data_IF_787436256268
#
_entry.id   IF_787436256268
#
_cell.length_a   1.000
_cell.length_b   1.000
_cell.length_c   1.000
_cell.angle_alpha   90.00
_cell.angle_beta   90.00
_cell.angle_gamma   90.00
#
_symmetry.space_group_name_H-M   'P 1'
#
loop_
_entity.id
_entity.type
_entity.pdbx_description
1 polymer ?
#
# COMPACT_ATOMS: atom_id res chain seq x y z
N UNK A 1 8.31 15.45 -15.61
CA UNK A 1 7.10 16.67 -16.04
C UNK A 1 7.11 17.84 -14.55
N UNK A 2 7.42 19.13 -15.34
CA UNK A 2 7.32 20.21 -14.70
C UNK A 2 6.54 20.79 -14.44
N UNK A 3 6.15 22.08 -13.13
CA UNK A 3 4.90 22.49 -12.93
C UNK A 3 4.21 23.32 -13.59
N UNK A 4 5.02 23.48 -14.77
CA UNK A 4 4.18 24.53 -15.82
C UNK A 4 3.49 23.66 -16.91
N UNK A 5 4.27 22.39 -17.16
CA UNK A 5 3.49 21.53 -17.84
C UNK A 5 2.53 20.70 -17.49
N UNK A 6 2.09 20.53 -16.12
CA UNK A 6 1.36 20.00 -15.31
C UNK A 6 -0.03 21.09 -15.16
N UNK A 7 -0.02 22.56 -14.97
CA UNK A 7 -0.86 23.62 -14.48
C UNK A 7 -1.29 23.32 -16.52
N UNK A 8 -1.11 23.29 -17.41
CA UNK A 8 -1.26 23.25 -19.21
C UNK A 8 -2.27 21.76 -19.20
N UNK A 9 -1.39 20.91 -18.98
CA UNK A 9 -2.52 19.77 -19.05
C UNK A 9 -3.86 19.85 -18.04
N UNK A 10 -3.51 20.59 -16.76
CA UNK A 10 -5.06 20.55 -15.88
C UNK A 10 -5.80 21.75 -16.71
N UNK A 11 -5.13 22.54 -17.33
CA UNK A 11 -6.54 23.54 -18.05
C UNK A 11 -6.61 22.86 -19.43
N UNK A 12 -6.23 22.64 -20.45
CA UNK A 12 -6.08 22.23 -21.83
C UNK A 12 -7.31 21.07 -21.06
N UNK A 13 -7.47 20.03 -20.43
CA UNK A 13 -8.23 18.94 -19.96
C UNK A 13 -9.34 19.55 -19.27
N UNK A 14 -9.45 20.64 -18.79
CA UNK A 14 -10.50 20.88 -17.74
C UNK A 14 -10.30 20.35 -16.22
N UNK A 15 -9.37 19.67 -16.18
CA UNK A 15 -9.18 18.97 -14.76
C UNK A 15 -8.91 19.50 -13.96
N UNK A 16 -10.10 20.00 -12.49
CA UNK A 16 -9.81 20.65 -11.32
C UNK A 16 -9.19 19.12 -10.52
N UNK A 17 -8.12 19.93 -9.92
CA UNK A 17 -7.66 18.83 -8.70
C UNK A 17 -8.61 18.77 -7.40
N UNK A 18 -8.95 17.24 -7.39
CA UNK A 18 -9.89 16.87 -6.45
C UNK A 18 -9.25 16.39 -4.80
N UNK A 19 -10.05 17.68 -3.95
CA UNK A 19 -9.24 17.24 -2.69
C UNK A 19 -10.12 16.14 -1.86
N UNK A 20 -11.26 15.93 -2.26
CA UNK A 20 -11.47 13.87 -1.91
C UNK A 20 -10.63 13.30 -2.49
N UNK A 21 -10.04 13.22 -3.35
CA UNK A 21 -8.67 12.10 -3.54
C UNK A 21 -7.74 12.73 -3.29
N UNK A 22 -7.21 13.46 -2.74
CA UNK A 22 -5.98 14.14 -1.95
C UNK A 22 -5.01 14.32 -3.51
N UNK A 23 -5.36 14.50 -4.21
CA UNK A 23 -4.69 15.04 -5.51
C UNK A 23 -3.68 15.94 -5.82
N UNK A 24 -2.34 15.66 -5.22
CA UNK A 24 -1.14 16.16 -5.16
C UNK A 24 -0.34 16.04 -6.31
N UNK A 25 -0.29 16.48 -7.69
CA UNK A 25 0.61 15.57 -8.84
C UNK A 25 2.17 15.94 -8.53
N UNK A 26 2.98 14.83 -8.21
CA UNK A 26 4.23 15.19 -8.50
C UNK A 26 4.72 15.67 -10.09
N UNK A 27 6.10 16.96 -9.63
CA UNK A 27 6.26 17.68 -10.62
C UNK A 27 7.64 18.17 -10.53
N UNK A 28 8.24 17.24 -9.69
CA UNK A 28 9.87 17.30 -9.90
C UNK A 28 10.43 16.16 -10.26
N UNK A 29 11.41 16.33 -11.56
CA UNK A 29 12.04 15.50 -12.66
C UNK A 29 13.26 14.19 -11.89
N UNK A 30 13.49 15.34 -11.06
CA UNK A 30 14.39 14.71 -9.87
C UNK A 30 13.95 13.08 -9.17
N UNK A 31 12.89 13.79 -8.38
CA UNK A 31 11.74 12.83 -7.83
C UNK A 31 11.03 11.82 -7.95
N UNK A 32 11.07 12.04 -9.55
CA UNK A 32 10.41 11.00 -10.49
C UNK A 32 11.39 9.83 -10.90
N UNK A 33 12.49 10.51 -11.21
CA UNK A 33 13.29 9.54 -11.58
C UNK A 33 14.47 8.86 -10.75
N UNK A 34 14.19 9.67 -9.25
CA UNK A 34 14.42 8.45 -8.62
C UNK A 34 13.86 7.31 -7.58
N UNK A 35 12.67 7.63 -7.79
CA UNK A 35 10.94 6.76 -7.52
C UNK A 35 11.38 5.63 -8.71
N UNK A 36 11.92 6.04 -9.93
CA UNK A 36 11.69 5.02 -11.33
C UNK A 36 13.07 4.21 -11.06
N UNK A 37 13.88 4.57 -10.26
CA UNK A 37 15.37 3.84 -9.77
C UNK A 37 14.66 2.97 -8.72
N UNK A 38 14.20 3.11 -7.98
CA UNK A 38 13.74 2.30 -6.96
C UNK A 38 12.96 0.95 -7.25
N UNK A 39 12.44 0.79 -8.65
CA UNK A 39 11.65 -0.26 -9.15
C UNK A 39 12.16 -0.61 -9.54
N UNK A 40 12.58 -2.75 -8.58
CA UNK A 40 13.87 -4.05 -9.10
C UNK A 40 12.39 -4.49 -9.43
N UNK A 41 12.41 -4.66 -11.07
CA UNK A 41 11.59 -5.58 -11.53
C UNK A 41 12.38 -5.45 -13.22
N UNK A 42 12.25 -6.81 -13.54
CA UNK A 42 12.76 -7.35 -15.11
C UNK A 42 11.84 -6.14 -16.26
N UNK A 43 12.13 -6.62 -17.40
CA UNK A 43 11.52 -5.88 -18.48
C UNK A 43 9.98 -6.08 -18.45
N UNK A 44 9.81 -7.63 -18.78
CA UNK A 44 8.97 -8.67 -18.89
C UNK A 44 7.64 -8.49 -17.69
N UNK A 45 8.48 -8.09 -16.78
CA UNK A 45 7.52 -8.38 -15.54
C UNK A 45 6.21 -7.19 -15.71
N UNK A 46 5.35 -7.98 -15.00
CA UNK A 46 4.14 -7.25 -14.68
C UNK A 46 4.45 -6.14 -13.17
N UNK A 47 3.91 -4.55 -14.02
CA UNK A 47 4.07 -3.86 -13.22
C UNK A 47 2.80 -2.88 -12.51
N UNK A 48 2.69 -2.66 -11.70
CA UNK A 48 1.23 -2.08 -11.29
C UNK A 48 1.54 -0.90 -10.70
N UNK A 49 0.85 0.57 -11.56
CA UNK A 49 0.69 1.70 -10.35
C UNK A 49 -0.48 1.70 -9.62
N UNK A 50 -0.67 2.40 -9.01
CA UNK A 50 -2.23 2.99 -8.77
C UNK A 50 -2.29 4.43 -8.04
N UNK A 51 -3.14 5.04 -8.96
CA UNK A 51 -3.51 6.22 -8.74
C UNK A 51 -2.49 6.77 -9.72
N UNK A 52 -2.06 6.87 -10.55
CA UNK A 52 -1.24 7.21 -11.67
C UNK A 52 -1.56 8.80 -12.15
N UNK A 53 -2.70 9.32 -11.85
CA UNK A 53 -2.94 10.74 -12.03
C UNK A 53 -2.83 11.55 -13.42
N UNK A 54 -2.19 12.37 -13.52
CA UNK A 54 -2.01 12.68 -15.02
C UNK A 54 -0.85 12.13 -15.94
N UNK A 55 -0.13 11.03 -14.45
CA UNK A 55 0.68 10.09 -15.48
C UNK A 55 2.30 10.82 -15.27
N UNK A 56 2.55 11.32 -13.81
CA UNK A 56 3.78 11.69 -13.58
C UNK A 56 5.06 10.32 -13.60
N UNK A 57 4.58 9.05 -12.87
CA UNK A 57 5.28 7.83 -12.90
C UNK A 57 4.72 7.33 -13.86
N UNK A 58 3.58 7.18 -14.78
CA UNK A 58 3.20 6.50 -15.49
C UNK A 58 3.60 6.55 -16.94
N UNK A 59 4.15 7.69 -17.45
CA UNK A 59 5.03 7.62 -18.53
C UNK A 59 6.24 7.15 -18.79
N UNK A 60 6.94 7.49 -17.62
CA UNK A 60 8.46 6.45 -17.62
C UNK A 60 8.32 5.03 -17.21
N UNK A 61 7.43 4.73 -16.40
CA UNK A 61 6.87 3.58 -16.78
C UNK A 61 6.59 2.60 -17.94
N UNK A 62 5.63 3.69 -18.45
CA UNK A 62 5.51 2.71 -19.78
C UNK A 62 6.60 2.70 -20.83
N UNK A 63 7.56 3.96 -20.27
CA UNK A 63 9.21 3.44 -21.40
C UNK A 63 9.59 2.55 -21.00
N UNK A 64 9.96 2.26 -20.18
CA UNK A 64 10.48 0.96 -19.11
C UNK A 64 9.91 -0.34 -19.41
N UNK A 65 9.05 -0.63 -19.39
CA UNK A 65 8.15 -1.95 -18.64
C UNK A 65 7.10 -1.76 -19.91
N UNK A 66 7.44 -3.32 -20.83
CA UNK A 66 6.20 -3.99 -21.64
C UNK A 66 4.86 -4.27 -21.10
N UNK A 67 4.95 -4.97 -19.82
CA UNK A 67 3.87 -5.57 -19.12
C UNK A 67 3.39 -3.98 -17.99
N UNK A 68 2.52 -3.35 -18.20
CA UNK A 68 2.37 -1.95 -17.28
C UNK A 68 0.78 -1.90 -17.05
N UNK A 69 0.66 -1.76 -15.96
CA UNK A 69 -0.92 -1.77 -15.50
C UNK A 69 -0.99 -0.40 -14.69
N UNK A 70 -1.87 0.21 -15.14
CA UNK A 70 -2.36 1.50 -14.00
C UNK A 70 -3.84 1.61 -14.03
N UNK A 71 -4.06 1.43 -12.78
CA UNK A 71 -5.64 1.74 -11.72
C UNK A 71 -5.66 2.92 -11.58
N UNK A 72 -6.83 3.84 -12.21
CA UNK A 72 -6.89 5.26 -11.63
C UNK A 72 -8.56 5.13 -11.58
N UNK A 73 -8.99 6.01 -10.25
CA UNK A 73 -10.32 5.89 -9.62
C UNK A 73 -11.02 7.32 -10.18
N UNK A 74 -10.37 8.42 -11.39
CA UNK A 74 -11.20 9.22 -11.35
C UNK A 74 -11.02 9.27 -13.17
N UNK A 75 -12.09 8.64 -13.65
CA UNK A 75 -11.98 8.22 -15.13
C UNK A 75 -11.70 9.11 -16.12
N UNK A 76 -12.00 11.11 -15.59
CA UNK A 76 -11.61 12.14 -16.44
C UNK A 76 -9.77 11.58 -16.49
N UNK A 77 -9.23 11.49 -15.53
CA UNK A 77 -7.85 11.38 -15.49
C UNK A 77 -7.48 9.50 -16.04
N UNK A 78 -7.82 9.03 -16.51
CA UNK A 78 -7.76 7.65 -16.73
C UNK A 78 -8.42 7.76 -18.22
N UNK A 79 -8.72 8.58 -18.35
CA UNK A 79 -9.73 8.85 -20.46
C UNK A 79 -8.20 9.84 -20.78
N UNK A 80 -7.59 10.97 -20.11
CA UNK A 80 -6.28 11.34 -20.42
C UNK A 80 -5.25 10.92 -20.06
N UNK A 81 -5.29 9.65 -19.41
CA UNK A 81 -3.99 8.73 -19.70
C UNK A 81 -4.59 7.82 -20.81
N UNK A 82 -5.54 7.50 -21.26
CA UNK A 82 -6.32 6.26 -22.19
C UNK A 82 -5.48 7.25 -23.39
N UNK A 83 -5.65 8.54 -23.73
CA UNK A 83 -5.83 9.28 -24.39
C UNK A 83 -4.23 9.70 -25.22
N UNK A 84 -2.82 9.28 -24.02
CA UNK A 84 -1.77 10.04 -24.35
C UNK A 84 -0.70 8.70 -24.96
N UNK A 85 -0.49 9.45 -26.28
CA UNK A 85 0.42 8.38 -27.25
C UNK A 85 1.77 7.66 -26.39
N UNK A 86 2.16 8.30 -25.53
CA UNK A 86 3.71 8.05 -24.31
C UNK A 86 3.25 7.03 -23.48
N UNK A 87 2.04 6.67 -23.22
CA UNK A 87 1.53 5.80 -22.26
C UNK A 87 1.16 4.19 -23.21
N UNK A 88 1.55 3.40 -22.81
CA UNK A 88 1.29 1.98 -23.47
C UNK A 88 1.04 1.60 -22.51
N UNK A 89 0.63 1.47 -20.88
CA UNK A 89 0.40 1.09 -19.96
C UNK A 89 -1.50 0.57 -20.31
N UNK A 90 -2.15 -0.73 -19.62
CA UNK A 90 -3.42 -1.28 -19.41
C UNK A 90 -3.84 0.07 -18.39
N UNK A 91 -4.96 1.10 -19.00
CA UNK A 91 -5.06 1.99 -17.81
C UNK A 91 -6.79 1.09 -17.54
N UNK A 92 -6.69 1.05 -16.73
CA UNK A 92 -8.38 0.48 -16.05
C UNK A 92 -8.68 1.76 -14.73
N UNK A 93 -10.03 2.06 -15.34
CA UNK A 93 -10.73 3.29 -14.96
C UNK A 93 -11.89 2.13 -13.81
N UNK A 94 -11.36 2.42 -12.48
CA UNK A 94 -11.64 1.45 -11.47
C UNK A 94 -11.39 2.06 -9.99
N UNK A 95 -12.30 2.15 -9.24
CA UNK A 95 -11.46 2.14 -7.31
C UNK A 95 -11.12 0.77 -7.28
N UNK A 96 -9.39 0.59 -7.38
CA UNK A 96 -8.68 -0.37 -7.21
C UNK A 96 -9.24 -1.44 -6.21
N UNK A 97 -9.61 -0.51 -5.22
CA UNK A 97 -10.41 -1.52 -3.79
C UNK A 97 -11.53 -2.55 -4.35
N UNK A 98 -12.26 -2.58 -5.41
CA UNK A 98 -13.40 -2.94 -6.11
C UNK A 98 -13.23 -3.85 -7.00
N UNK A 99 -11.54 -3.81 -7.58
CA UNK A 99 -11.40 -4.61 -8.91
C UNK A 99 -11.18 -6.35 -8.04
N UNK A 100 -11.46 -7.10 -8.83
CA UNK A 100 -11.28 -8.49 -8.92
C UNK A 100 -9.78 -8.92 -9.44
N UNK A 101 -9.23 -9.49 -8.51
CA UNK A 101 -7.62 -9.81 -8.76
C UNK A 101 -7.30 -10.33 -10.31
N UNK A 102 -8.52 -10.89 -10.97
CA UNK A 102 -8.20 -11.36 -12.15
C UNK A 102 -8.35 -10.08 -13.16
N UNK A 103 -8.54 -9.00 -12.66
CA UNK A 103 -9.22 -8.39 -13.86
C UNK A 103 -7.32 -7.37 -14.17
N UNK A 104 -6.47 -7.30 -12.67
CA UNK A 104 -5.48 -6.45 -13.13
C UNK A 104 -4.19 -7.89 -12.91
N UNK A 105 -4.63 -8.49 -12.89
CA UNK A 105 -3.58 -9.90 -13.41
C UNK A 105 -2.33 -9.89 -11.32
N UNK A 106 -3.49 -10.06 -10.77
CA UNK A 106 -2.96 -9.83 -9.41
C UNK A 106 -1.40 -10.81 -9.17
N UNK A 107 -1.66 -12.14 -9.44
CA UNK A 107 -0.83 -13.22 -9.33
C UNK A 107 0.68 -12.68 -10.19
N UNK A 108 -0.05 -12.04 -11.16
CA UNK A 108 1.76 -11.89 -12.18
C UNK A 108 2.22 -10.49 -11.46
N UNK A 109 1.78 -9.75 -10.82
CA UNK A 109 2.76 -8.65 -10.43
C UNK A 109 3.89 -9.05 -9.53
N UNK A 110 4.75 -7.94 -10.05
CA UNK A 110 6.30 -8.15 -9.59
C UNK A 110 6.40 -7.14 -8.65
N UNK A 111 6.07 -5.66 -9.17
CA UNK A 111 6.19 -4.91 -8.55
C UNK A 111 4.94 -3.80 -8.32
N UNK A 112 4.96 -3.48 -7.49
CA UNK A 112 3.74 -1.69 -6.91
C UNK A 112 4.29 -0.49 -7.32
N UNK A 113 3.84 0.10 -7.44
CA UNK A 113 4.48 1.96 -7.22
C UNK A 113 2.77 2.25 -7.09
N UNK A 114 3.19 3.90 -6.08
CA UNK A 114 1.67 4.68 -6.27
C UNK A 114 2.15 5.76 -5.26
N UNK A 115 1.58 7.20 -5.73
CA UNK A 115 1.73 7.89 -4.98
C UNK A 115 0.14 7.98 -4.76
N UNK A 116 -0.33 7.77 -3.16
CA UNK A 116 -1.74 7.47 -2.85
C UNK A 116 -1.57 8.48 -1.36
N UNK A 117 -2.79 9.62 -1.54
CA UNK A 117 -3.49 9.82 -0.49
C UNK A 117 -3.23 9.10 0.93
N UNK A 118 -2.51 8.95 2.06
CA UNK A 118 -2.14 8.55 3.26
C UNK A 118 -3.79 7.52 3.85
N UNK A 119 -4.95 8.60 3.25
CA UNK A 119 -6.36 7.73 3.99
C UNK A 119 -6.89 6.10 3.38
N UNK A 120 -6.26 6.17 2.33
CA UNK A 120 -6.42 5.29 1.15
C UNK A 120 -5.73 4.31 1.40
N UNK A 121 -4.15 4.40 1.68
CA UNK A 121 -3.04 3.62 2.05
C UNK A 121 -3.37 2.26 2.53
N UNK A 122 -3.40 2.24 4.08
CA UNK A 122 -4.03 1.16 4.52
C UNK A 122 -4.91 -0.54 3.88
N UNK A 123 -6.53 0.42 3.45
CA UNK A 123 -7.08 -0.93 2.13
C UNK A 123 -6.38 -1.30 1.26
N UNK A 124 -5.31 -0.30 0.91
CA UNK A 124 -4.57 -0.62 -0.70
C UNK A 124 -3.82 -1.64 -0.45
N UNK A 125 -3.03 -1.01 0.57
CA UNK A 125 -1.76 -2.30 1.57
C UNK A 125 -1.72 -3.42 1.55
N UNK A 126 -3.45 -3.48 2.02
CA UNK A 126 -4.15 -5.00 2.81
C UNK A 126 -4.50 -5.70 1.90
N UNK A 127 -5.02 -5.16 0.78
CA UNK A 127 -5.26 -5.88 -0.74
C UNK A 127 -4.50 -6.49 -1.72
N UNK A 128 -3.17 -5.64 -1.66
CA UNK A 128 -1.82 -5.84 -2.01
C UNK A 128 -1.06 -6.78 -1.50
N UNK A 129 -0.94 -7.05 -0.41
CA UNK A 129 -0.45 -7.88 0.63
C UNK A 129 -1.32 -9.42 0.24
N UNK A 130 -3.03 -9.25 0.48
CA UNK A 130 -3.52 -10.52 0.11
C UNK A 130 -3.67 -11.00 -1.18
N UNK A 131 -3.59 -10.23 -1.84
CA UNK A 131 -4.03 -10.71 -3.63
C UNK A 131 -2.86 -10.58 -4.42
N UNK A 132 -1.76 -9.55 -4.35
CA UNK A 132 -0.38 -9.97 -5.12
C UNK A 132 0.54 -10.71 -4.61
N UNK A 133 0.89 -12.11 -4.45
CA UNK A 133 1.11 -12.81 -4.03
C UNK A 133 2.52 -12.86 -4.29
N UNK A 134 2.97 -12.49 -5.56
CA UNK A 134 4.21 -12.67 -6.55
C UNK A 134 4.85 -10.98 -6.62
N UNK A 135 4.01 -10.13 -5.51
CA UNK A 135 4.70 -9.09 -5.95
C UNK A 135 6.55 -8.93 -5.10
N UNK A 136 7.40 -8.62 -5.36
CA UNK A 136 8.76 -8.57 -4.92
C UNK A 136 8.87 -7.31 -4.31
N UNK A 137 8.21 -6.38 -4.52
CA UNK A 137 8.52 -4.96 -4.31
C UNK A 137 7.27 -4.44 -4.56
N UNK A 138 7.40 -3.09 -3.10
CA UNK A 138 6.22 -2.40 -3.50
C UNK A 138 7.21 -0.62 -2.88
N UNK A 139 6.72 0.30 -3.62
CA UNK A 139 7.22 1.54 -3.96
C UNK A 139 6.00 2.62 -3.74
N UNK A 140 6.00 2.93 -2.35
CA UNK A 140 4.84 4.04 -2.02
C UNK A 140 5.39 5.41 -1.61
N UNK A 141 4.74 6.59 -2.17
CA UNK A 141 5.29 7.87 -1.71
C UNK A 141 3.83 8.26 -0.24
N UNK A 142 3.89 8.62 0.48
CA UNK A 142 3.23 8.43 1.76
C UNK A 142 3.14 10.01 2.53
N UNK A 143 2.63 10.54 3.30
CA UNK A 143 2.94 11.48 4.53
C UNK A 143 4.20 10.74 5.65
N UNK A 144 4.91 11.70 5.69
CA UNK A 144 5.88 11.28 6.94
C UNK A 144 5.26 11.15 8.49
N UNK A 145 4.34 11.24 8.70
CA UNK A 145 3.28 10.85 10.11
C UNK A 145 2.43 9.51 9.97
N UNK A 146 2.34 9.26 8.61
CA UNK A 146 1.75 8.16 8.22
C UNK A 146 3.24 7.15 8.32
N UNK A 147 4.18 7.40 7.77
CA UNK A 147 5.75 6.34 7.81
C UNK A 147 5.93 6.07 9.23
N UNK A 148 5.69 7.04 10.41
CA UNK A 148 5.51 6.23 11.68
C UNK A 148 4.47 5.41 12.28
N UNK A 149 3.47 5.10 11.29
CA UNK A 149 2.74 4.21 11.42
C UNK A 149 3.04 2.94 10.88
N UNK A 150 3.35 2.85 9.75
CA UNK A 150 3.74 2.31 9.35
C UNK A 150 5.51 1.09 9.77
N UNK A 151 6.20 1.82 10.22
CA UNK A 151 7.40 1.49 11.09
C UNK A 151 7.17 1.49 12.28
N UNK A 152 6.06 0.86 13.06
CA UNK A 152 6.04 1.25 14.59
C UNK A 152 6.43 -0.21 15.19
N UNK A 153 6.87 0.28 16.22
CA UNK A 153 7.21 -1.60 16.91
C UNK A 153 6.39 -1.64 18.00
N UNK A 154 6.41 -2.74 18.45
CA UNK A 154 5.38 -2.98 19.66
C UNK A 154 5.52 -2.30 20.72
N UNK A 155 4.27 -2.05 21.90
CA UNK A 155 4.37 -1.26 22.94
C UNK A 155 4.36 0.54 22.63
N UNK A 156 4.25 0.70 21.26
CA UNK A 156 4.11 2.45 20.82
C UNK A 156 3.09 2.54 20.76
N UNK A 157 2.96 4.12 20.93
CA UNK A 157 1.65 4.42 20.73
C UNK A 157 1.53 4.39 19.33
N UNK A 158 1.83 4.16 18.14
CA UNK A 158 1.32 4.09 16.62
C UNK A 158 1.33 2.43 16.24
N UNK A 159 1.53 1.54 16.53
CA UNK A 159 1.46 0.32 16.56
C UNK A 159 0.08 -0.16 16.77
N UNK A 160 -0.06 -1.03 15.31
CA UNK A 160 -1.25 -1.43 15.05
C UNK A 160 -1.15 -2.52 13.79
N UNK A 161 -2.18 -2.63 13.21
CA UNK A 161 -2.42 -3.55 12.42
C UNK A 161 -1.55 -3.55 11.18
N UNK A 162 -1.11 -2.46 10.81
CA UNK A 162 -0.67 -2.20 9.40
C UNK A 162 1.03 -2.61 9.60
N UNK A 163 1.51 -1.87 10.91
CA UNK A 163 3.02 -1.96 10.89
C UNK A 163 3.10 -3.44 11.36
N UNK A 164 2.04 -4.02 11.91
CA UNK A 164 2.12 -5.78 11.86
C UNK A 164 2.71 -6.69 10.13
N UNK A 165 1.60 -5.93 9.62
CA UNK A 165 1.88 -6.47 7.82
C UNK A 165 2.83 -5.84 7.00
N UNK A 166 3.40 -4.86 7.30
CA UNK A 166 4.29 -4.52 6.66
C UNK A 166 5.32 -4.82 7.52
N UNK A 167 5.63 -5.50 8.78
CA UNK A 167 6.88 -6.15 9.22
C UNK A 167 6.87 -7.62 8.77
N UNK A 168 5.69 -8.37 8.54
CA UNK A 168 5.36 -9.76 8.19
C UNK A 168 5.33 -9.77 6.75
N UNK A 169 5.17 -8.17 5.88
CA UNK A 169 5.40 -8.89 4.51
C UNK A 169 7.38 -8.94 4.02
N UNK A 170 7.90 -8.01 4.80
CA UNK A 170 9.10 -8.07 4.58
C UNK A 170 10.19 -6.49 5.28
N UNK A 171 11.06 -6.41 4.53
CA UNK A 171 11.98 -5.04 5.00
C UNK A 171 11.40 -3.82 4.61
N UNK A 172 11.02 -2.76 5.48
CA UNK A 172 10.52 -1.61 5.16
C UNK A 172 12.42 -0.41 5.04
N UNK A 173 11.92 0.36 4.06
CA UNK A 173 13.43 1.46 4.13
C UNK A 173 12.64 2.79 3.64
N UNK A 174 13.10 3.53 4.39
CA UNK A 174 12.37 4.99 3.73
C UNK A 174 13.92 5.31 3.27
N UNK A 175 13.27 5.74 2.08
CA UNK A 175 14.12 6.17 0.94
C UNK A 175 14.88 7.58 1.03
N UNK A 176 13.77 8.25 0.79
CA UNK A 176 13.83 9.92 0.77
C UNK A 176 12.72 10.71 1.50
N UNK A 177 12.72 11.87 1.64
CA UNK A 177 12.02 12.71 1.91
C UNK A 177 11.78 13.62 0.62
N UNK A 178 10.45 14.20 0.23
CA UNK A 178 9.92 14.76 -0.56
C UNK A 178 9.38 16.02 0.05
N UNK A 179 9.71 17.56 -0.40
CA UNK A 179 9.46 18.15 0.12
C UNK A 179 7.98 19.07 -0.55
N UNK A 180 6.98 19.85 0.12
CA UNK A 180 5.97 20.32 -0.77
C UNK A 180 6.00 20.89 -2.03
N UNK A 181 7.21 21.32 -2.64
CA UNK A 181 6.96 22.20 -3.54
C UNK A 181 7.63 20.98 -4.75
N UNK A 182 7.85 20.02 -4.89
CA UNK A 182 7.92 19.05 -5.37
C UNK A 182 6.42 18.49 -6.18
N UNK A 183 5.05 19.23 -5.79
CA UNK A 183 3.95 18.68 -6.06
C UNK A 183 3.49 20.42 -6.58
N UNK A 184 2.40 19.64 -7.12
CA UNK A 184 1.31 21.14 -7.65
C UNK A 184 -0.33 19.94 -7.79
N UNK A 185 -1.09 20.76 -6.68
CA UNK A 185 -0.98 21.51 -6.06
C UNK A 185 0.22 21.34 -4.80
N UNK A 186 0.10 22.25 -4.44
CA UNK A 186 1.90 21.58 -2.91
C UNK A 186 0.68 21.36 -1.46
N UNK A 187 1.16 19.93 -0.86
CA UNK A 187 0.48 19.73 0.04
C UNK A 187 0.79 20.29 1.45
N UNK A 188 0.16 20.39 2.55
CA UNK A 188 0.85 20.88 3.78
C UNK A 188 1.35 20.34 4.37
N UNK A 189 1.64 18.91 4.47
CA UNK A 189 2.36 17.96 4.78
C UNK A 189 3.65 17.95 4.40
N UNK A 190 4.78 17.07 4.82
CA UNK A 190 6.00 16.44 4.30
C UNK A 190 5.73 15.07 3.87
N UNK A 191 6.35 14.83 2.55
CA UNK A 191 6.13 13.34 2.26
C UNK A 191 7.43 12.44 2.33
N UNK A 192 7.15 11.47 1.92
CA UNK A 192 8.15 10.41 1.98
C UNK A 192 8.30 9.55 1.17
N UNK A 193 9.15 9.02 0.44
CA UNK A 193 9.10 7.80 -0.41
C UNK A 193 9.81 6.38 0.15
N UNK A 194 8.79 5.48 0.87
CA UNK A 194 9.24 4.56 1.39
C UNK A 194 9.26 3.00 0.25
N UNK A 195 10.21 1.91 0.19
CA UNK A 195 10.15 0.72 -0.35
C UNK A 195 9.62 -0.23 0.48
N UNK A 196 8.98 -1.16 0.21
CA UNK A 196 9.07 -2.61 1.23
C UNK A 196 9.39 -3.83 -0.25
N UNK A 197 10.53 -4.47 0.78
CA UNK A 197 10.53 -6.05 -0.23
C UNK A 197 10.41 -7.06 0.35
N UNK A 198 9.96 -8.02 -0.18
CA UNK A 198 9.29 -9.04 0.22
C UNK A 198 10.29 -9.83 1.15
N UNK A 199 9.86 -10.84 2.14
CA UNK A 199 10.57 -11.09 2.93
C UNK A 199 9.90 -12.75 2.78
N UNK A 200 10.09 -14.20 3.77
CA UNK A 200 9.60 -15.07 3.54
C UNK A 200 8.55 -15.46 4.41
N UNK A 201 8.34 -14.33 5.43
CA UNK A 201 7.06 -14.61 6.38
C UNK A 201 5.65 -13.84 5.41
N UNK A 202 6.07 -13.23 3.92
CA UNK A 202 4.85 -12.75 3.65
C UNK A 202 3.30 -13.20 3.17
N UNK A 203 3.34 -14.62 2.85
CA UNK A 203 2.76 -15.62 2.54
C UNK A 203 1.81 -16.24 3.43
N UNK A 204 2.11 -15.38 4.58
CA UNK A 204 1.09 -15.28 5.96
C UNK A 204 -0.28 -14.59 5.75
N UNK A 205 0.29 -13.57 4.89
CA UNK A 205 -0.65 -12.04 4.89
C UNK A 205 -1.69 -12.85 3.67
N UNK A 206 -2.94 -14.05 4.52
CA UNK A 206 -3.64 -14.69 4.02
C UNK A 206 -5.03 -13.38 4.24
N UNK A 207 -6.05 -13.08 3.69
CA UNK A 207 -7.52 -12.68 4.30
C UNK A 207 -8.16 -12.87 5.18
N UNK A 208 -7.81 -14.06 5.66
CA UNK A 208 -8.00 -14.47 7.40
C UNK A 208 -6.69 -14.23 8.22
N UNK A 209 -5.83 -14.41 7.96
CA UNK A 209 -4.83 -13.87 8.91
C UNK A 209 -4.73 -11.97 9.02
N UNK A 210 -5.20 -11.25 7.97
CA UNK A 210 -5.13 -10.12 8.15
C UNK A 210 -6.42 -9.91 8.98
N UNK A 211 -7.71 -10.72 9.22
CA UNK A 211 -8.90 -10.13 9.39
C UNK A 211 -8.71 -10.37 11.35
N UNK A 212 -7.88 -11.33 11.06
CA UNK A 212 -7.45 -12.33 12.59
C UNK A 212 -6.91 -10.77 13.37
N UNK A 213 -5.87 -10.24 12.77
CA UNK A 213 -4.86 -8.91 13.45
C UNK A 213 -5.70 -7.57 13.53
N UNK A 214 -6.86 -7.57 12.50
CA UNK A 214 -7.47 -6.23 12.96
C UNK A 214 -8.55 -6.54 13.93
N UNK A 215 -8.87 -7.93 14.37
CA UNK A 215 -9.63 -8.37 15.95
C UNK A 215 -9.06 -8.33 16.82
N UNK A 216 -7.87 -8.83 16.99
CA UNK A 216 -7.05 -8.62 17.67
C UNK A 216 -6.80 -6.99 18.35
N UNK A 217 -6.65 -6.22 17.44
CA UNK A 217 -6.94 -4.48 17.52
C UNK A 217 -8.13 -4.19 17.69
N UNK A 218 -9.21 -4.99 17.51
CA UNK A 218 -10.43 -4.20 17.28
C UNK A 218 -10.80 -3.17 18.55
N UNK A 219 -10.26 -3.67 19.88
CA UNK A 219 -10.37 -2.65 21.64
C UNK A 219 -8.99 -2.59 21.85
N UNK A 220 -7.79 -1.85 21.30
CA UNK A 220 -7.02 -1.74 21.98
C UNK A 220 -6.91 -1.78 23.39
N UNK A 221 -7.53 -0.98 24.29
CA UNK A 221 -7.00 -0.99 25.42
C UNK A 221 -7.40 -2.64 26.01
N UNK A 222 -8.34 -3.25 25.65
CA UNK A 222 -8.69 -4.79 26.09
C UNK A 222 -7.89 -5.93 26.26
N UNK A 223 -7.64 -6.80 26.79
CA UNK A 223 -7.06 -7.85 26.81
C UNK A 223 -7.60 -8.59 25.68
N UNK A 224 -6.24 -9.46 24.57
CA UNK A 224 -6.46 -9.79 23.32
C UNK A 224 -7.66 -10.86 23.40
N UNK A 225 -7.40 -11.41 25.03
CA UNK A 225 -9.05 -12.81 25.08
C UNK A 225 -10.44 -11.84 24.93
N UNK A 226 -10.30 -10.45 25.20
CA UNK A 226 -11.45 -10.09 25.11
C UNK A 226 -12.34 -9.88 23.49
N UNK A 227 -11.43 -9.73 22.82
CA UNK A 227 -11.06 -9.20 20.96
C UNK A 227 -11.55 -10.23 20.49
N UNK A 228 -11.10 -11.55 20.90
CA UNK A 228 -10.91 -13.04 20.40
C UNK A 228 -11.94 -13.79 20.56
N UNK A 229 -12.53 -13.80 21.98
CA UNK A 229 -14.00 -14.74 22.47
C UNK A 229 -15.12 -14.53 21.72
N UNK A 230 -15.26 -13.43 20.41
CA UNK A 230 -16.57 -13.49 19.88
C UNK A 230 -16.49 -14.64 18.58
N UNK A 231 -14.92 -14.98 18.24
CA UNK A 231 -14.41 -15.93 16.79
C UNK A 231 -14.04 -16.69 17.22
N UNK A 232 -13.65 -17.19 18.25
CA UNK A 232 -12.54 -18.56 18.58
C UNK A 232 -13.62 -19.05 19.94
N UNK A 233 -13.25 -20.24 20.20
CA UNK A 233 -13.56 -20.90 21.02
C UNK A 233 -13.15 -20.34 22.61
N UNK A 234 -13.56 -20.35 23.73
CA UNK A 234 -12.95 -20.12 25.02
C UNK A 234 -11.71 -20.83 25.44
N UNK A 235 -11.64 -22.79 25.25
CA UNK A 235 -10.61 -23.91 25.25
C UNK A 235 -9.61 -23.26 24.33
N UNK A 236 -10.06 -22.74 23.03
CA UNK A 236 -8.74 -22.87 21.82
C UNK A 236 -8.01 -21.49 22.14
N UNK A 237 -8.70 -20.17 23.06
CA UNK A 237 -8.13 -19.35 23.35
C UNK A 237 -6.87 -19.39 24.72
N UNK A 238 -7.49 -20.10 25.62
CA UNK A 238 -6.85 -20.24 26.78
C UNK A 238 -5.59 -21.52 26.75
N UNK A 239 -5.70 -22.04 25.42
CA UNK A 239 -4.54 -23.09 25.48
C UNK A 239 -3.45 -21.96 24.57
N UNK A 240 -4.07 -21.50 23.40
CA UNK A 240 -2.95 -20.57 22.65
C UNK A 240 -2.30 -19.38 23.42
N UNK A 241 -3.56 -18.77 24.21
CA UNK A 241 -2.59 -17.69 24.97
C UNK A 241 -2.03 -17.73 26.36
N UNK A 242 -0.48 -17.39 25.92
CA UNK A 242 0.24 -17.68 26.90
C UNK A 242 0.16 -16.82 28.19
N UNK A 243 -0.37 -15.70 27.97
CA UNK A 243 -0.63 -14.86 29.15
C UNK A 243 -1.79 -14.16 28.85
N UNK A 244 -3.07 -14.39 29.97
CA UNK A 244 -4.43 -13.88 29.82
C UNK A 244 -4.29 -12.58 29.75
N UNK A 245 -3.76 -11.82 30.16
CA UNK A 245 -3.27 -10.35 30.23
C UNK A 245 -3.14 -9.47 29.43
N UNK A 246 -2.23 -10.53 28.28
CA UNK A 246 -1.45 -9.29 27.34
C UNK A 246 -2.76 -9.06 26.46
N UNK A 247 -2.30 -7.52 25.38
CA UNK A 247 -2.92 -6.81 24.64
C UNK A 247 -2.42 -7.14 23.30
N UNK A 248 -3.38 -6.77 22.11
CA UNK A 248 -2.70 -6.69 21.38
C UNK A 248 -1.06 -5.97 20.52
N UNK A 249 -1.36 -4.80 21.52
CA UNK A 249 -0.15 -4.21 21.19
C UNK A 249 1.42 -4.56 22.12
N UNK A 250 1.35 -5.35 22.91
CA UNK A 250 2.21 -6.27 23.21
C UNK A 250 2.95 -7.24 22.27
N UNK A 251 2.21 -7.91 21.74
CA UNK A 251 3.14 -8.64 20.36
C UNK A 251 3.47 -8.49 19.31
N UNK A 252 4.70 -9.32 19.08
CA UNK A 252 5.54 -8.92 17.78
C UNK A 252 4.79 -9.59 16.79
N UNK A 253 4.91 -8.81 15.44
CA UNK A 253 4.88 -8.95 14.67
C UNK A 253 4.62 -11.24 14.48
N UNK A 254 5.50 -11.23 14.93
CA UNK A 254 6.55 -12.83 14.39
C UNK A 254 4.72 -13.34 16.09
N UNK A 255 4.74 -13.23 16.77
CA UNK A 255 3.93 -13.63 17.82
C UNK A 255 2.71 -13.57 17.07
N UNK A 256 1.98 -12.33 16.45
CA UNK A 256 0.92 -12.93 15.80
C UNK A 256 0.87 -14.25 15.22
N UNK A 257 1.73 -14.07 14.35
CA UNK A 257 1.81 -15.58 13.35
C UNK A 257 1.89 -16.82 14.22
N UNK A 258 2.10 -16.56 15.18
CA UNK A 258 2.38 -17.73 16.03
C UNK A 258 1.22 -18.09 16.35
N UNK A 259 0.33 -17.23 17.02
CA UNK A 259 -0.54 -16.50 17.70
C UNK A 259 -1.67 -17.49 16.70
N UNK A 260 -1.82 -17.45 15.56
CA UNK A 260 -2.65 -17.54 14.42
C UNK A 260 -2.64 -18.90 14.21
N UNK A 261 -1.38 -19.56 14.11
CA UNK A 261 -1.08 -20.80 13.51
C UNK A 261 -1.93 -21.79 14.63
N UNK A 262 -1.48 -20.98 15.85
CA UNK A 262 -1.52 -22.61 17.28
C UNK A 262 -3.69 -22.42 17.06
N UNK A 263 -4.62 -20.85 17.16
CA UNK A 263 -5.49 -21.47 17.06
C UNK A 263 -5.89 -21.73 16.37
N UNK A 264 -5.69 -21.67 14.84
CA UNK A 264 -6.66 -22.49 13.75
C UNK A 264 -6.22 -24.20 13.72
N UNK A 265 -4.49 -24.40 14.28
CA UNK A 265 -4.39 -25.59 14.51
C UNK A 265 -5.81 -26.77 15.54
N UNK A 266 -6.60 -25.66 16.21
CA UNK A 266 -6.92 -26.03 17.41
C UNK A 266 -8.57 -26.41 17.47
N UNK A 267 -8.71 -26.44 15.78
CA UNK A 267 -10.03 -25.75 15.34
C UNK A 267 -10.81 -26.47 13.66
N UNK A 268 -9.48 -26.73 13.60
CA UNK A 268 -9.27 -27.49 12.12
C UNK A 268 -9.15 -29.57 12.98
#
# INVERSE_FOLDING_TARGET
MSREETRKILESENILPRSRFGQNFLVSDDTISRIISLVDADTDDLVLEIGPGIGALTKPLSARYGNFTAVEIDHVLADYLKSEKSVTAKIIDSDFLKLDPAEYEADKISCVVSNLPYYCMTPIMKKIFSECRNAASLIFMTEDEAYCRIDASPKSKNYGPLAVFVSLFGSLTKEFTVSGDCFYPAPRTTSCVISLRRGDMADILTPDFILFVEKCFSMRRKKLMNNLKSSYTAEALDKALWDKDIRAEDLTPVEFSKLYSDIISMIS
#
